data_IF_019576538811
#
_entry.id   IF_019576538811
#
_cell.length_a   1.000
_cell.length_b   1.000
_cell.length_c   1.000
_cell.angle_alpha   90.00
_cell.angle_beta   90.00
_cell.angle_gamma   90.00
#
_symmetry.space_group_name_H-M   'P 1'
#
loop_
_entity.id
_entity.type
_entity.pdbx_description
1 polymer ?
#
# COMPACT_ATOMS: atom_id res chain seq x y z
N UNK A 1 3.07 23.98 -1.00
CA UNK A 1 3.01 22.65 -1.90
C UNK A 1 1.45 22.54 -1.51
N UNK A 2 0.63 21.55 -2.73
CA UNK A 2 -0.22 21.60 -2.07
C UNK A 2 -0.25 20.45 -0.78
N UNK A 3 -0.76 20.78 -0.33
CA UNK A 3 -1.48 19.33 0.41
C UNK A 3 -1.56 17.94 0.20
N UNK A 4 -0.04 17.37 0.70
CA UNK A 4 -0.68 15.35 0.08
C UNK A 4 -1.92 15.09 0.18
N UNK A 5 -2.76 14.57 -0.36
CA UNK A 5 -3.72 13.99 -0.17
C UNK A 5 -3.88 12.46 -0.55
N UNK A 6 -3.68 11.61 0.11
CA UNK A 6 -4.15 10.26 -0.54
C UNK A 6 -5.13 10.05 -1.07
N UNK A 7 -5.03 8.68 -2.02
CA UNK A 7 -6.02 8.02 -2.76
C UNK A 7 -7.20 7.35 -1.86
N UNK A 8 -6.37 6.70 -0.93
CA UNK A 8 -7.51 5.83 -0.16
C UNK A 8 -7.53 6.52 1.16
N UNK A 9 -8.81 7.49 1.21
CA UNK A 9 -8.74 7.77 2.98
C UNK A 9 -9.62 6.64 3.89
N UNK A 10 -8.95 6.63 5.42
CA UNK A 10 -8.79 6.02 6.44
C UNK A 10 -10.92 5.39 6.35
N UNK A 11 -10.64 4.22 6.26
CA UNK A 11 -12.27 3.43 6.04
C UNK A 11 -12.66 2.57 4.66
N UNK A 12 -11.38 3.19 3.69
CA UNK A 12 -11.95 3.04 2.17
C UNK A 12 -11.16 0.92 2.71
N UNK A 13 -12.34 0.66 1.73
CA UNK A 13 -12.39 -0.44 1.03
C UNK A 13 -11.14 -1.17 0.08
N UNK A 14 -9.88 -1.39 -0.01
CA UNK A 14 -8.94 -1.60 -0.87
C UNK A 14 -8.48 -3.05 -1.33
N UNK A 15 -8.04 -3.83 -2.49
CA UNK A 15 -7.30 -5.22 -2.46
C UNK A 15 -6.31 -4.49 -2.33
N UNK A 16 -5.40 -5.62 -1.88
CA UNK A 16 -3.81 -5.68 -2.03
C UNK A 16 -3.53 -6.26 -3.57
N UNK A 17 -2.91 -5.30 -4.09
CA UNK A 17 -2.36 -5.86 -5.69
C UNK A 17 -1.99 -7.17 -5.57
N UNK A 18 -1.83 -7.66 -6.70
CA UNK A 18 -1.55 -9.53 -7.09
C UNK A 18 -0.19 -9.63 -6.99
N UNK A 19 0.24 -10.63 -6.52
CA UNK A 19 1.83 -11.38 -6.13
C UNK A 19 2.87 -10.53 -7.52
N UNK A 20 2.12 -10.90 -8.66
CA UNK A 20 3.33 -10.48 -9.97
C UNK A 20 3.29 -9.18 -9.66
N UNK A 21 2.75 -8.10 -9.71
CA UNK A 21 2.53 -6.98 -9.05
C UNK A 21 3.62 -6.63 -7.98
N UNK A 22 3.38 -6.89 -6.56
CA UNK A 22 4.05 -7.11 -5.92
C UNK A 22 6.01 -7.53 -6.01
N UNK A 23 6.01 -8.47 -6.80
CA UNK A 23 7.12 -8.97 -6.88
C UNK A 23 8.05 -7.82 -7.77
N UNK A 24 7.40 -7.34 -8.75
CA UNK A 24 7.76 -6.77 -9.94
C UNK A 24 8.03 -5.38 -9.06
N UNK A 25 6.96 -4.46 -8.56
CA UNK A 25 7.09 -3.51 -7.68
C UNK A 25 8.97 -3.83 -6.87
N UNK A 26 8.49 -4.43 -5.85
CA UNK A 26 9.82 -5.11 -5.01
C UNK A 26 11.51 -5.06 -5.74
N UNK A 27 11.46 -5.23 -7.12
CA UNK A 27 12.55 -5.57 -7.97
C UNK A 27 13.00 -4.24 -8.24
N UNK A 28 12.06 -3.23 -8.96
CA UNK A 28 12.46 -2.27 -9.32
C UNK A 28 12.41 -1.25 -8.59
N UNK A 29 12.94 -1.18 -7.53
CA UNK A 29 12.41 -0.67 -6.35
C UNK A 29 13.02 0.96 -6.31
N UNK A 30 12.50 1.88 -5.99
CA UNK A 30 13.16 3.33 -5.98
C UNK A 30 11.90 4.10 -4.80
N UNK A 31 11.73 3.78 -3.67
CA UNK A 31 10.81 4.22 -3.13
C UNK A 31 11.33 4.27 -1.60
N UNK A 32 10.75 4.54 -0.46
CA UNK A 32 10.85 4.03 0.82
C UNK A 32 9.80 2.95 1.35
N UNK A 33 10.37 2.64 2.17
CA UNK A 33 9.56 0.66 2.72
C UNK A 33 9.51 -0.22 1.48
N UNK A 34 10.41 -1.52 0.78
CA UNK A 34 10.66 -2.26 0.40
C UNK A 34 9.12 -3.21 0.75
N UNK A 35 8.73 -3.59 -0.07
CA UNK A 35 7.92 -4.69 0.36
C UNK A 35 9.27 -6.05 0.84
N UNK A 36 8.08 -6.60 1.60
CA UNK A 36 9.08 -7.73 2.56
C UNK A 36 8.39 -8.97 1.84
N UNK A 37 8.99 -10.10 1.89
CA UNK A 37 8.45 -11.63 1.58
C UNK A 37 7.07 -11.77 1.49
N UNK A 38 7.08 -11.86 3.40
CA UNK A 38 5.90 -11.96 4.04
C UNK A 38 4.86 -10.93 3.23
N UNK A 39 5.08 -9.63 3.05
CA UNK A 39 4.19 -8.87 2.95
C UNK A 39 3.34 -9.58 1.21
N UNK A 40 4.24 -10.45 0.55
CA UNK A 40 3.35 -11.00 -0.93
C UNK A 40 2.60 -12.13 -0.74
N UNK A 41 2.79 -12.52 0.82
CA UNK A 41 1.36 -13.76 1.00
C UNK A 41 0.41 -12.99 0.86
N UNK A 42 0.14 -11.86 1.62
CA UNK A 42 -1.11 -11.02 1.61
C UNK A 42 -1.53 -10.43 -0.28
N UNK A 43 -0.65 -10.94 -0.71
CA UNK A 43 -1.49 -9.97 -2.16
C UNK A 43 -2.80 -10.59 -2.76
N UNK A 44 -3.68 -9.95 -3.20
CA UNK A 44 -5.08 -10.46 -3.42
C UNK A 44 -6.29 -10.03 -1.91
N UNK A 45 -5.27 -10.19 -1.29
CA UNK A 45 -6.31 -9.75 0.14
C UNK A 45 -7.04 -8.57 -0.22
N UNK A 46 -8.36 -8.09 0.55
CA UNK A 46 -9.11 -7.50 0.78
C UNK A 46 -9.49 -6.49 2.02
N UNK A 47 -9.03 -5.17 1.92
CA UNK A 47 -9.42 -5.13 3.80
C UNK A 47 -9.50 -3.59 3.66
N UNK A 48 -9.25 -3.21 4.87
CA UNK A 48 -9.48 -1.38 4.89
C UNK A 48 -8.88 -0.49 4.92
N UNK A 49 -8.62 0.50 5.01
CA UNK A 49 -7.66 1.66 5.03
C UNK A 49 -7.72 1.60 7.11
N UNK A 50 -7.01 1.54 7.73
CA UNK A 50 -6.72 1.83 8.96
C UNK A 50 -5.95 3.34 9.09
N UNK A 51 -4.70 3.44 8.33
CA UNK A 51 -4.43 5.10 8.74
C UNK A 51 -3.40 5.01 7.04
N UNK A 52 -3.66 6.18 6.80
CA UNK A 52 -2.34 7.29 5.78
C UNK A 52 -1.21 7.55 6.38
N UNK A 53 -0.23 7.77 6.22
CA UNK A 53 1.05 8.35 6.39
C UNK A 53 1.81 9.07 5.38
N UNK A 54 2.27 10.22 5.57
CA UNK A 54 2.90 10.76 4.47
C UNK A 54 4.71 10.71 4.66
N UNK A 55 5.60 10.59 3.55
CA UNK A 55 6.74 10.30 4.30
C UNK A 55 7.54 11.16 3.33
N UNK A 56 8.35 11.98 3.76
CA UNK A 56 9.08 13.18 3.79
C UNK A 56 10.02 12.69 2.13
N UNK A 57 9.37 13.02 0.89
CA UNK A 57 10.11 12.16 -0.31
C UNK A 57 8.46 12.22 -1.44
N UNK A 58 7.56 12.08 -0.40
CA UNK A 58 6.05 12.10 -1.34
C UNK A 58 5.39 10.84 -1.40
N UNK A 59 6.36 9.99 -0.63
CA UNK A 59 5.31 8.41 -0.70
C UNK A 59 4.03 8.60 0.24
N UNK A 60 3.09 7.88 -0.32
CA UNK A 60 1.84 7.89 0.70
C UNK A 60 1.78 6.55 1.31
N UNK A 61 1.73 5.71 2.40
CA UNK A 61 2.20 4.75 2.59
C UNK A 61 0.69 4.47 3.74
N UNK A 62 -0.01 3.06 3.72
CA UNK A 62 -1.04 3.06 4.50
C UNK A 62 -1.09 1.66 5.21
N UNK A 63 -1.60 1.78 6.19
CA UNK A 63 -1.35 0.62 7.25
C UNK A 63 -3.19 0.17 7.19
N UNK A 64 -3.18 -1.04 7.43
CA UNK A 64 -4.39 -1.72 7.44
C UNK A 64 -4.85 -2.41 8.40
N UNK A 65 -6.48 -3.00 8.84
CA UNK A 65 -7.03 -3.45 9.92
C UNK A 65 -6.40 -4.53 10.21
N UNK A 66 -6.51 -5.55 9.58
CA UNK A 66 -6.17 -7.26 9.41
C UNK A 66 -4.86 -7.54 9.11
N UNK A 67 -4.41 -6.84 8.15
CA UNK A 67 -3.20 -7.10 6.99
C UNK A 67 -2.15 -6.37 7.72
N UNK A 68 -0.83 -6.88 8.13
CA UNK A 68 -0.11 -6.43 8.54
C UNK A 68 0.79 -5.65 7.51
N UNK A 69 1.76 -4.91 8.08
CA UNK A 69 2.75 -4.24 7.47
C UNK A 69 2.49 -2.65 6.93
N UNK A 70 3.45 -1.58 6.53
CA UNK A 70 3.47 -1.38 5.65
C UNK A 70 2.82 -1.31 3.95
N UNK A 71 1.93 -0.35 3.64
CA UNK A 71 1.73 -0.35 2.18
C UNK A 71 1.82 0.91 1.02
N UNK A 72 2.54 0.55 0.30
CA UNK A 72 2.66 2.16 -0.54
C UNK A 72 1.15 1.93 -1.52
N UNK A 73 0.86 3.38 -1.92
CA UNK A 73 -0.44 3.42 -1.98
C UNK A 73 -0.46 2.42 -3.75
N UNK A 74 0.51 2.47 -4.71
CA UNK A 74 0.82 1.86 -5.72
C UNK A 74 0.61 -0.01 -5.99
N UNK A 75 0.58 0.07 -4.34
CA UNK A 75 0.33 -1.61 -4.46
C UNK A 75 -0.78 -2.09 -3.77
N UNK A 76 -1.88 -0.74 -3.56
CA UNK A 76 -3.05 -1.15 -3.13
C UNK A 76 -4.04 -0.83 -4.75
N UNK A 77 -5.21 -1.27 -4.41
CA UNK A 77 -6.56 -0.82 -5.74
C UNK A 77 -7.96 -0.90 -4.72
N UNK A 78 -8.56 0.00 -5.80
CA UNK A 78 -9.92 -0.30 -4.88
C UNK A 78 -10.26 -1.80 -4.86
N UNK A 79 -11.10 -1.75 -4.20
CA UNK A 79 -11.94 -3.18 -3.88
C UNK A 79 -13.29 -3.16 -4.56
N UNK A 80 -13.96 -3.76 -5.28
CA UNK A 80 -15.12 -3.98 -6.14
C UNK A 80 -15.71 -5.04 -4.73
#
# INVERSE_FOLDING_TARGET
>A
MPPYKEQFPVGSRVRVKLRSFLEQFQREWKYHHPISNEQLDFAGVTDKVKGAAFYHGGDILYTLCETPGTWHEKCLQTAT
#
